data_IF_045623066668
#
_entry.id   IF_045623066668
#
_cell.length_a   1.000
_cell.length_b   1.000
_cell.length_c   1.000
_cell.angle_alpha   90.00
_cell.angle_beta   90.00
_cell.angle_gamma   90.00
#
_symmetry.space_group_name_H-M   'P 1'
#
loop_
_entity.id
_entity.type
_entity.pdbx_description
1 polymer ?
#
# COMPACT_ATOMS: atom_id res chain seq x y z
N UNK A 1 0.64 -42.38 -2.16
CA UNK A 1 1.39 -41.74 -3.28
C UNK A 1 0.61 -40.26 -3.61
N UNK A 2 1.57 -39.41 -3.99
CA UNK A 2 1.39 -38.23 -4.44
C UNK A 2 0.17 -38.30 -5.75
N UNK A 3 -0.57 -37.35 -6.20
CA UNK A 3 -0.06 -36.08 -6.56
C UNK A 3 -0.91 -34.80 -6.57
N UNK A 4 -0.80 -33.68 -6.32
CA UNK A 4 -1.07 -32.04 -6.62
C UNK A 4 -2.11 -32.10 -8.11
N UNK A 5 -3.25 -31.20 -7.86
CA UNK A 5 -3.64 -30.41 -8.81
C UNK A 5 -3.99 -28.85 -8.25
N UNK A 6 -3.28 -28.02 -8.22
CA UNK A 6 -3.45 -26.47 -8.71
C UNK A 6 -4.17 -26.33 -9.76
N UNK A 7 -5.50 -25.49 -8.87
CA UNK A 7 -6.33 -24.57 -10.16
C UNK A 7 -5.60 -23.42 -10.00
N UNK A 8 -4.95 -23.08 -11.54
CA UNK A 8 -4.48 -21.42 -11.48
C UNK A 8 -5.75 -20.62 -11.76
N UNK A 9 -5.79 -19.88 -10.74
CA UNK A 9 -6.65 -18.55 -11.60
C UNK A 9 -6.40 -18.07 -12.87
N UNK A 10 -6.84 -17.93 -13.77
CA UNK A 10 -7.26 -17.33 -14.85
C UNK A 10 -8.48 -15.30 -14.59
N UNK A 11 -7.64 -14.77 -14.77
CA UNK A 11 -8.14 -13.34 -14.91
C UNK A 11 -8.28 -13.37 -16.06
N UNK A 12 -9.37 -13.20 -17.49
CA UNK A 12 -9.54 -12.93 -18.12
C UNK A 12 -9.86 -11.64 -18.44
N UNK A 13 -9.22 -10.84 -19.02
CA UNK A 13 -9.46 -9.49 -19.78
C UNK A 13 -9.70 -9.73 -21.19
N UNK A 14 -11.22 -9.24 -21.23
CA UNK A 14 -11.65 -8.71 -22.44
C UNK A 14 -11.93 -7.19 -22.85
N UNK A 15 -10.96 -7.16 -24.55
CA UNK A 15 -11.33 -5.85 -24.63
C UNK A 15 -11.63 -6.33 -26.56
N UNK A 16 -12.50 -5.50 -26.59
CA UNK A 16 -13.22 -5.73 -27.64
C UNK A 16 -12.83 -5.86 -28.99
N UNK A 17 -13.74 -6.60 -29.84
CA UNK A 17 -12.97 -6.86 -30.82
C UNK A 17 -13.60 -5.63 -32.43
N UNK A 18 -12.22 -5.75 -32.55
CA UNK A 18 -11.78 -4.56 -34.11
C UNK A 18 -11.70 -5.66 -35.37
N UNK A 19 -12.90 -5.32 -36.32
CA UNK A 19 -13.36 -6.35 -37.23
C UNK A 19 -12.12 -5.93 -38.50
N UNK A 20 -10.74 -6.47 -38.38
CA UNK A 20 -10.17 -6.46 -39.21
C UNK A 20 -9.39 -7.84 -39.28
N UNK A 21 -8.84 -8.51 -40.10
CA UNK A 21 -8.35 -9.84 -39.95
C UNK A 21 -6.52 -9.57 -40.00
N UNK A 22 -6.07 -9.71 -39.12
CA UNK A 22 -4.54 -9.93 -38.73
C UNK A 22 -4.72 -11.28 -37.82
N UNK A 23 -3.81 -11.81 -38.40
CA UNK A 23 -2.81 -12.46 -37.53
C UNK A 23 -3.52 -12.91 -35.79
N UNK A 24 -3.69 -14.00 -35.08
CA UNK A 24 -3.23 -14.06 -33.79
C UNK A 24 -2.30 -13.54 -33.22
N UNK A 25 -2.48 -12.42 -32.57
CA UNK A 25 -1.07 -11.67 -31.80
C UNK A 25 -0.82 -12.99 -30.94
N UNK A 26 0.40 -13.46 -30.82
CA UNK A 26 1.00 -14.10 -29.61
C UNK A 26 0.58 -13.64 -28.48
N UNK A 27 0.33 -14.24 -27.79
CA UNK A 27 -0.19 -13.11 -26.02
C UNK A 27 1.18 -13.94 -25.65
N UNK A 28 2.46 -13.18 -25.54
CA UNK A 28 3.74 -13.90 -25.01
C UNK A 28 3.49 -13.17 -23.44
N UNK A 29 2.91 -14.10 -22.73
CA UNK A 29 2.98 -13.93 -21.34
C UNK A 29 4.10 -13.58 -20.65
N UNK A 30 4.14 -12.26 -19.96
CA UNK A 30 4.90 -11.41 -19.71
C UNK A 30 5.57 -12.86 -18.26
N UNK A 31 6.74 -13.13 -18.19
CA UNK A 31 7.24 -14.01 -16.97
C UNK A 31 6.65 -13.66 -16.04
N UNK A 32 6.02 -14.25 -15.10
CA UNK A 32 5.60 -14.18 -13.82
C UNK A 32 6.35 -13.36 -12.79
N UNK A 33 7.85 -13.07 -13.13
CA UNK A 33 9.15 -12.71 -12.18
C UNK A 33 8.75 -11.37 -12.79
N UNK A 34 8.07 -10.92 -13.69
CA UNK A 34 7.83 -9.13 -14.22
C UNK A 34 6.90 -8.78 -12.97
N UNK A 35 6.14 -9.35 -13.07
CA UNK A 35 4.40 -8.97 -12.44
C UNK A 35 4.87 -8.80 -10.63
N UNK A 36 5.74 -9.11 -10.27
CA UNK A 36 6.64 -9.09 -8.89
C UNK A 36 7.49 -8.09 -8.43
N UNK A 37 8.21 -7.38 -9.72
CA UNK A 37 9.27 -6.24 -9.77
C UNK A 37 8.83 -5.07 -8.75
N UNK A 38 9.89 -4.55 -7.45
CA UNK A 38 9.52 -3.78 -6.96
C UNK A 38 8.64 -2.17 -7.70
N UNK A 39 7.57 -1.86 -6.62
CA UNK A 39 6.89 -0.88 -7.24
C UNK A 39 7.26 0.43 -6.56
N UNK A 40 6.86 1.99 -7.25
CA UNK A 40 6.92 3.19 -6.58
C UNK A 40 5.28 3.49 -6.28
N UNK A 41 5.34 4.41 -5.08
CA UNK A 41 3.98 5.62 -5.42
C UNK A 41 4.50 6.57 -6.35
N UNK A 42 3.13 6.79 -7.32
CA UNK A 42 2.76 7.66 -7.62
C UNK A 42 3.06 8.92 -7.32
N UNK A 43 3.21 10.02 -7.90
CA UNK A 43 3.14 11.56 -8.01
C UNK A 43 1.57 12.03 -7.04
N UNK A 44 0.84 11.82 -7.30
CA UNK A 44 -0.59 11.86 -7.44
C UNK A 44 -0.77 11.20 -5.75
N UNK A 45 -0.24 10.20 -5.61
CA UNK A 45 -0.08 9.58 -4.25
C UNK A 45 0.60 9.60 -2.95
N UNK A 46 1.59 10.44 -3.57
CA UNK A 46 2.98 10.99 -2.80
C UNK A 46 2.58 12.14 -2.40
N UNK A 47 2.17 13.13 -3.00
CA UNK A 47 1.32 14.34 -2.71
C UNK A 47 0.08 14.19 -2.00
N UNK A 48 -0.88 13.28 -1.80
CA UNK A 48 -1.53 13.23 -0.94
C UNK A 48 -1.19 12.44 0.64
N UNK A 49 -0.29 11.74 0.24
CA UNK A 49 -0.01 10.94 1.44
C UNK A 49 1.17 11.66 2.57
N UNK A 50 2.41 12.75 1.63
CA UNK A 50 2.85 14.01 1.99
C UNK A 50 1.94 15.03 2.88
N UNK A 51 0.28 15.20 2.15
CA UNK A 51 -0.03 15.96 3.00
C UNK A 51 -0.69 15.75 3.89
N UNK A 52 -1.35 14.53 4.05
CA UNK A 52 -2.59 14.07 4.90
C UNK A 52 -1.35 13.34 6.03
N UNK A 53 -0.27 12.69 6.24
CA UNK A 53 0.72 12.23 6.84
C UNK A 53 1.94 12.80 7.38
N UNK A 54 1.74 13.99 7.16
CA UNK A 54 2.66 15.18 7.45
C UNK A 54 4.44 14.25 7.19
N UNK A 55 4.33 13.50 6.18
CA UNK A 55 5.55 12.81 5.78
C UNK A 55 6.31 13.32 4.33
N UNK A 56 7.35 13.85 4.43
CA UNK A 56 8.14 14.05 3.91
C UNK A 56 8.22 13.81 2.12
N UNK A 57 7.50 14.46 0.92
CA UNK A 57 7.55 13.96 -0.08
C UNK A 57 8.50 13.17 -1.01
N UNK A 58 10.05 13.98 -0.40
CA UNK A 58 11.53 13.51 -1.04
C UNK A 58 11.65 12.10 -0.51
N UNK A 59 10.99 11.94 1.08
CA UNK A 59 11.65 10.70 1.24
C UNK A 59 10.55 9.40 0.94
N UNK A 60 9.03 10.20 0.54
CA UNK A 60 7.89 9.05 -0.16
C UNK A 60 8.67 8.59 -1.46
N UNK A 61 9.35 9.65 -2.25
CA UNK A 61 10.32 8.75 -3.36
C UNK A 61 10.68 8.05 -3.17
N UNK A 62 11.33 7.47 -1.90
CA UNK A 62 12.53 6.51 -1.98
C UNK A 62 11.51 5.13 -1.47
N UNK A 63 10.35 5.67 -0.84
CA UNK A 63 9.89 4.03 -0.98
C UNK A 63 9.82 3.24 -1.85
N UNK A 64 10.41 1.79 -1.65
CA UNK A 64 10.05 0.35 -3.24
C UNK A 64 8.31 -0.41 -2.15
N UNK A 65 7.65 -0.46 -2.99
CA UNK A 65 6.95 -1.44 -2.31
C UNK A 65 7.17 -2.51 -2.92
N UNK A 66 6.87 -3.89 -1.99
CA UNK A 66 7.58 -5.22 -2.32
C UNK A 66 6.12 -6.27 -2.34
N UNK A 67 6.35 -7.52 -2.99
CA UNK A 67 5.49 -8.43 -2.37
C UNK A 67 5.88 -8.87 -1.16
N UNK A 68 5.20 -9.53 0.11
CA UNK A 68 5.61 -9.86 1.09
C UNK A 68 6.70 -11.19 0.54
N UNK A 69 6.41 -11.94 -0.36
CA UNK A 69 7.39 -13.39 -0.73
C UNK A 69 8.98 -12.33 -0.95
N UNK A 70 9.24 -11.45 -0.95
CA UNK A 70 10.62 -11.12 -0.85
C UNK A 70 11.45 -10.11 0.44
N UNK A 71 10.95 -10.56 1.45
CA UNK A 71 10.87 -10.42 2.84
C UNK A 71 11.33 -11.72 3.45
N UNK A 72 12.59 -11.89 3.94
CA UNK A 72 13.18 -12.53 4.68
C UNK A 72 12.11 -13.22 6.06
N UNK A 73 11.65 -12.59 6.38
CA UNK A 73 10.69 -12.75 7.39
C UNK A 73 9.02 -13.33 7.17
N UNK A 74 9.03 -13.14 5.92
CA UNK A 74 8.04 -13.64 5.25
C UNK A 74 6.48 -13.27 5.77
N UNK A 75 6.61 -11.50 6.45
CA UNK A 75 5.60 -10.77 7.21
C UNK A 75 5.01 -10.26 6.17
N UNK A 76 3.87 -9.63 6.18
CA UNK A 76 2.51 -10.17 7.51
C UNK A 76 2.34 -11.57 7.50
N UNK A 77 2.52 -12.01 8.63
CA UNK A 77 1.87 -13.21 8.68
C UNK A 77 0.14 -13.60 8.34
N UNK A 78 -0.13 -12.55 8.87
CA UNK A 78 -1.99 -12.58 8.59
C UNK A 78 -2.45 -12.78 7.45
N UNK A 79 -3.35 -14.09 7.53
CA UNK A 79 -4.02 -14.71 6.07
C UNK A 79 -5.31 -13.67 6.22
N UNK A 80 -5.91 -12.96 6.57
CA UNK A 80 -7.20 -11.90 6.24
C UNK A 80 -7.25 -11.33 5.31
N UNK A 81 -8.10 -11.39 4.30
CA UNK A 81 -8.32 -10.18 3.17
C UNK A 81 -8.88 -9.12 3.86
N UNK A 82 -8.18 -8.06 3.22
CA UNK A 82 -7.08 -7.84 1.88
C UNK A 82 -5.69 -8.63 2.15
N UNK A 83 -5.01 -8.42 3.76
CA UNK A 83 -4.27 -8.17 4.18
C UNK A 83 -3.46 -7.62 5.10
N UNK A 84 -2.21 -7.17 5.35
CA UNK A 84 -1.55 -6.47 5.59
C UNK A 84 -0.69 -5.58 5.09
N UNK A 85 0.50 -4.36 5.79
CA UNK A 85 1.64 -4.48 5.34
C UNK A 85 2.58 -4.53 6.13
N UNK A 86 4.24 -4.51 6.12
CA UNK A 86 4.79 -4.74 6.86
C UNK A 86 6.36 -3.75 6.12
N UNK A 87 6.64 -2.44 7.13
CA UNK A 87 7.54 -1.70 6.80
C UNK A 87 9.28 -2.24 7.40
N UNK A 88 9.98 -2.10 6.44
CA UNK A 88 11.52 -2.77 6.71
C UNK A 88 12.31 -1.36 6.48
N UNK A 89 12.76 -0.56 6.84
CA UNK A 89 13.67 0.83 6.67
C UNK A 89 12.73 2.14 5.45
N UNK A 90 12.79 1.49 4.46
CA UNK A 90 12.41 2.47 3.10
C UNK A 90 11.77 1.32 2.35
N UNK A 91 11.13 0.24 2.93
CA UNK A 91 10.51 -0.69 1.99
C UNK A 91 8.90 -1.51 2.77
N UNK A 92 8.05 -1.38 1.69
CA UNK A 92 7.19 -1.66 2.34
C UNK A 92 6.34 -3.18 1.67
N UNK A 93 6.00 -3.96 2.43
CA UNK A 93 6.30 -5.39 2.04
C UNK A 93 4.46 -5.28 1.79
N UNK A 94 4.27 -5.95 1.31
CA UNK A 94 2.37 -6.14 0.73
C UNK A 94 1.90 -7.78 1.01
N UNK A 95 0.63 -8.07 1.14
CA UNK A 95 -0.40 -9.51 1.09
C UNK A 95 0.01 -8.88 -0.75
N UNK A 96 -0.10 -10.04 -1.43
CA UNK A 96 -0.29 -10.29 -3.02
C UNK A 96 -1.69 -9.01 -3.68
N UNK A 97 -2.71 -9.39 -3.06
CA UNK A 97 -3.87 -8.85 -3.04
C UNK A 97 -3.27 -7.47 -3.07
N UNK A 98 -2.99 -6.71 -1.51
CA UNK A 98 -2.44 -5.31 -1.72
C UNK A 98 -1.55 -4.84 -1.94
N UNK A 99 -0.42 -5.87 -3.25
CA UNK A 99 0.41 -5.40 -4.10
C UNK A 99 0.34 -5.04 -5.18
N UNK A 100 -0.92 -5.87 -5.65
CA UNK A 100 -1.55 -5.64 -7.11
C UNK A 100 -3.00 -4.40 -7.10
N UNK A 101 -3.50 -3.86 -5.80
CA UNK A 101 -4.72 -3.20 -5.72
C UNK A 101 -4.40 -1.83 -6.55
N UNK A 102 -3.48 -1.24 -7.23
CA UNK A 102 -3.13 0.06 -7.75
C UNK A 102 -3.51 -0.21 -9.22
N UNK A 103 -3.35 -1.27 -9.81
CA UNK A 103 -2.97 -1.99 -10.65
C UNK A 103 -4.63 -2.42 -11.44
N UNK A 104 -5.29 -2.62 -10.41
CA UNK A 104 -6.52 -3.73 -10.65
C UNK A 104 -7.64 -3.04 -10.64
N UNK A 105 -8.47 -3.49 -10.78
CA UNK A 105 -9.87 -2.68 -11.23
C UNK A 105 -10.63 -2.66 -9.53
N UNK A 106 -10.35 -3.56 -8.69
CA UNK A 106 -11.30 -3.25 -7.62
C UNK A 106 -11.13 -2.31 -6.67
N UNK A 107 -12.27 -1.08 -6.99
CA UNK A 107 -12.01 -0.07 -6.42
C UNK A 107 -12.14 -0.06 -4.58
N UNK A 108 -12.58 -1.13 -4.25
CA UNK A 108 -12.62 -1.57 -2.50
C UNK A 108 -11.44 -1.82 -2.21
N UNK A 109 -10.99 -2.48 -3.06
CA UNK A 109 -9.06 -2.86 -2.67
C UNK A 109 -8.10 -1.70 -3.06
N UNK A 110 -8.93 -1.00 -3.37
CA UNK A 110 -7.33 0.05 -4.39
C UNK A 110 -7.96 0.96 -3.06
N UNK A 111 -9.22 1.28 -2.28
CA UNK A 111 -9.07 1.91 -1.06
C UNK A 111 -8.32 1.39 -0.04
N UNK A 112 -8.65 0.20 0.60
CA UNK A 112 -8.09 -0.75 1.20
C UNK A 112 -6.81 -0.29 1.60
N UNK A 113 -6.19 -0.38 0.09
CA UNK A 113 -5.09 -0.40 -0.50
C UNK A 113 -4.02 1.13 0.32
N UNK A 114 -5.12 2.29 -0.06
CA UNK A 114 -4.25 3.49 0.15
C UNK A 114 -4.43 4.00 1.43
N UNK A 115 -5.94 3.39 1.85
CA UNK A 115 -5.81 3.82 3.39
C UNK A 115 -4.67 3.01 4.43
N UNK A 116 -4.03 1.76 3.84
CA UNK A 116 -3.35 0.96 4.60
C UNK A 116 -2.01 1.72 4.17
N UNK A 117 -1.66 2.50 2.85
CA UNK A 117 -0.20 3.30 2.91
C UNK A 117 -0.14 4.34 3.66
N UNK A 118 -1.19 5.04 4.09
CA UNK A 118 -1.16 6.01 4.34
C UNK A 118 -0.87 5.79 6.37
N UNK A 119 -1.00 4.74 6.64
CA UNK A 119 -0.32 4.46 8.14
C UNK A 119 1.42 4.17 7.88
N UNK A 120 1.03 3.10 6.74
CA UNK A 120 2.71 2.73 6.18
C UNK A 120 3.98 3.42 6.48
N UNK A 121 3.13 4.54 5.55
CA UNK A 121 3.97 5.63 5.08
C UNK A 121 4.87 6.27 6.39
N UNK A 122 4.07 6.28 7.47
CA UNK A 122 4.53 6.96 9.00
C UNK A 122 5.45 6.32 9.45
N UNK A 123 5.23 4.71 9.41
CA UNK A 123 6.46 4.29 10.15
C UNK A 123 7.78 4.07 8.78
N UNK A 124 7.81 4.29 7.91
CA UNK A 124 8.90 4.81 7.04
C UNK A 124 9.72 6.30 7.37
N UNK A 125 8.42 6.53 8.05
CA UNK A 125 9.36 8.57 8.55
C UNK A 125 10.09 8.11 9.67
N UNK A 126 9.11 7.02 10.42
CA UNK A 126 9.84 6.23 12.39
C UNK A 126 11.04 5.67 11.70
N UNK A 127 11.39 4.59 10.59
CA UNK A 127 12.61 4.18 10.28
C UNK A 127 13.78 5.19 9.97
N UNK A 128 13.45 6.27 9.07
CA UNK A 128 13.92 7.19 8.90
C UNK A 128 14.64 7.80 9.85
N UNK A 129 13.87 8.75 10.91
CA UNK A 129 14.12 9.16 12.30
C UNK A 129 14.62 8.20 13.39
N UNK A 130 14.72 7.27 13.20
CA UNK A 130 15.94 6.34 14.04
C UNK A 130 17.06 5.94 13.36
N UNK A 131 17.02 6.14 11.83
CA UNK A 131 18.43 5.68 11.46
C UNK A 131 19.42 4.58 11.56
N UNK A 132 18.66 3.41 11.88
CA UNK A 132 19.44 2.19 12.40
C UNK A 132 19.27 1.41 10.73
N UNK A 133 18.99 1.52 10.00
CA UNK A 133 18.72 0.92 8.90
C UNK A 133 17.87 -0.53 8.85
N UNK A 134 17.14 -0.99 8.23
CA UNK A 134 16.16 -2.19 8.02
C UNK A 134 15.86 -3.09 8.92
N UNK A 135 17.12 -3.55 9.60
CA UNK A 135 17.39 -5.14 10.55
C UNK A 135 17.02 -4.17 12.16
N UNK A 136 17.42 -3.05 12.31
CA UNK A 136 17.94 -1.97 13.37
C UNK A 136 15.97 -1.42 13.60
N UNK A 137 15.74 -1.14 12.93
CA UNK A 137 14.12 -1.02 12.93
C UNK A 137 13.13 -1.74 12.84
N UNK A 138 13.28 -3.03 12.34
CA UNK A 138 12.78 -4.78 12.47
C UNK A 138 12.90 -4.68 14.32
N UNK A 139 14.15 -4.70 14.83
CA UNK A 139 14.02 -5.08 15.68
C UNK A 139 13.67 -4.33 16.97
N UNK A 140 13.84 -2.98 16.88
CA UNK A 140 13.39 -1.64 17.54
C UNK A 140 11.73 -1.47 17.45
N UNK A 141 10.96 -2.05 16.21
CA UNK A 141 9.60 -2.36 16.24
C UNK A 141 9.35 -3.79 17.12
N UNK A 142 9.86 -4.38 17.36
CA UNK A 142 9.59 -5.90 17.82
C UNK A 142 10.06 -5.93 19.47
N UNK A 143 10.98 -4.83 19.68
CA UNK A 143 11.19 -4.52 20.83
C UNK A 143 9.96 -3.66 21.92
N UNK A 144 9.40 -2.79 20.82
CA UNK A 144 8.07 -2.05 21.20
C UNK A 144 6.77 -2.95 21.12
N UNK A 145 6.65 -3.94 20.91
CA UNK A 145 5.78 -4.73 20.21
C UNK A 145 5.58 -5.48 21.89
N UNK A 146 7.24 -5.90 22.22
CA UNK A 146 7.52 -6.85 23.28
C UNK A 146 7.28 -5.88 24.54
N UNK A 147 7.55 -4.96 24.67
CA UNK A 147 7.38 -3.88 25.60
C UNK A 147 5.41 -3.54 25.63
N UNK A 148 4.73 -3.13 24.75
CA UNK A 148 3.52 -3.53 24.48
C UNK A 148 2.54 -4.39 25.26
N UNK A 149 3.13 -5.67 24.89
CA UNK A 149 2.96 -7.00 25.29
C UNK A 149 2.73 -7.20 26.85
N UNK A 150 4.24 -6.98 27.53
CA UNK A 150 4.08 -7.13 28.91
C UNK A 150 2.94 -5.95 30.02
N UNK A 151 2.78 -4.78 29.00
CA UNK A 151 1.89 -3.95 29.76
C UNK A 151 0.02 -3.85 29.24
N UNK A 152 -0.14 -4.44 28.31
CA UNK A 152 -1.68 -4.39 27.76
C UNK A 152 -1.65 -6.10 27.16
N UNK A 153 -1.23 -7.18 27.39
CA UNK A 153 -1.57 -8.49 26.68
C UNK A 153 -2.32 -8.43 25.46
N UNK A 154 -3.28 -8.90 25.33
CA UNK A 154 -4.24 -9.15 23.90
C UNK A 154 -4.40 -7.55 23.21
N UNK A 155 -4.01 -6.61 23.74
CA UNK A 155 -4.32 -4.97 23.56
C UNK A 155 -3.00 -4.32 22.81
N UNK A 156 -1.80 -5.10 22.85
CA UNK A 156 -0.49 -4.99 22.91
C UNK A 156 -0.10 -4.14 21.10
N UNK A 157 -1.05 -4.48 20.42
CA UNK A 157 -0.74 -3.61 18.92
C UNK A 157 -1.46 -2.79 18.72
N UNK A 158 -2.56 -2.36 19.09
CA UNK A 158 -3.50 -0.92 19.39
C UNK A 158 -2.65 -0.01 20.48
N UNK A 159 -1.79 -0.36 21.25
CA UNK A 159 -1.67 0.60 22.09
C UNK A 159 0.18 0.50 22.07
N UNK A 160 0.59 -0.36 21.49
CA UNK A 160 1.96 0.25 20.97
C UNK A 160 2.26 2.06 20.56
N UNK A 161 3.19 2.88 20.84
CA UNK A 161 3.18 4.19 20.99
C UNK A 161 3.45 4.67 19.10
N UNK A 162 4.01 3.47 18.72
CA UNK A 162 4.32 3.54 17.14
C UNK A 162 3.38 3.34 16.49
N UNK A 163 2.35 2.45 16.78
CA UNK A 163 1.71 2.20 16.07
C UNK A 163 0.12 3.27 16.30
N UNK A 164 0.21 3.45 17.06
CA UNK A 164 -1.01 4.89 17.31
C UNK A 164 -0.47 6.15 17.00
N UNK A 165 1.11 6.26 16.61
CA UNK A 165 1.45 7.02 15.84
C UNK A 165 1.07 7.15 14.42
N UNK A 166 1.63 6.03 13.38
CA UNK A 166 1.13 5.56 12.44
C UNK A 166 -0.47 5.28 12.08
N UNK A 167 -1.13 5.02 12.92
CA UNK A 167 -2.60 5.30 12.67
C UNK A 167 -3.35 6.52 12.29
N UNK A 168 -2.60 8.14 12.75
CA UNK A 168 -2.63 9.21 12.73
C UNK A 168 -2.64 9.74 11.19
N UNK A 169 -1.74 9.10 10.12
CA UNK A 169 -1.84 8.88 8.83
C UNK A 169 -3.26 8.69 8.29
N UNK A 170 -3.54 7.52 8.56
CA UNK A 170 -4.96 6.12 8.18
C UNK A 170 -6.21 7.33 8.61
N UNK A 171 -6.27 8.05 10.03
CA UNK A 171 -7.35 8.74 10.65
C UNK A 171 -7.39 9.82 9.70
N UNK A 172 -6.28 10.25 9.35
CA UNK A 172 -5.80 12.15 8.73
C UNK A 172 -7.18 12.03 7.56
N UNK A 173 -6.03 10.76 6.45
CA UNK A 173 -6.95 9.96 5.28
C UNK A 173 -8.15 9.88 5.44
N UNK A 174 -8.62 9.49 6.64
CA UNK A 174 -10.01 8.65 6.28
C UNK A 174 -11.35 9.86 6.96
N UNK A 175 -10.71 11.14 7.29
CA UNK A 175 -11.55 12.56 8.25
C UNK A 175 -11.50 13.09 6.58
N UNK A 176 -10.59 13.27 5.96
CA UNK A 176 -10.65 14.37 4.76
C UNK A 176 -11.27 13.29 3.81
N UNK A 177 -11.29 12.14 3.67
CA UNK A 177 -12.94 11.68 2.71
C UNK A 177 -13.84 11.44 3.03
N UNK A 178 -13.56 11.14 4.13
CA UNK A 178 -15.43 11.93 4.79
C UNK A 178 -15.77 13.12 4.75
N UNK A 179 -15.44 14.18 4.96
CA UNK A 179 -15.83 15.60 5.01
C UNK A 179 -16.10 16.14 3.72
N UNK A 180 -14.98 15.00 2.51
CA UNK A 180 -15.16 15.82 1.13
C UNK A 180 -15.84 14.89 0.26
N UNK A 181 -17.22 13.83 0.36
CA UNK A 181 -17.73 13.05 -0.05
C UNK A 181 -17.73 11.62 0.23
N UNK A 182 -17.94 11.77 1.33
CA UNK A 182 -17.22 9.67 1.90
C UNK A 182 -16.21 8.64 1.56
N UNK A 183 -16.43 7.46 2.11
CA UNK A 183 -15.42 7.04 2.08
C UNK A 183 -15.48 5.59 1.33
N UNK A 184 -15.27 5.92 -0.06
CA UNK A 184 -15.61 4.73 -0.86
C UNK A 184 -14.47 4.80 -2.53
N UNK A 185 -14.08 3.91 -2.62
CA UNK A 185 -13.11 3.64 -4.29
C UNK A 185 -13.85 4.68 -5.07
N UNK A 186 -14.72 5.47 -5.44
CA UNK A 186 -15.13 6.24 -6.34
C UNK A 186 -14.98 7.99 -6.55
N UNK A 187 -14.29 8.11 -5.14
CA UNK A 187 -13.77 9.88 -4.47
C UNK A 187 -12.92 9.92 -4.78
N UNK A 188 -13.23 11.29 -5.60
CA UNK A 188 -12.23 12.08 -6.48
C UNK A 188 -10.37 12.13 -6.10
N UNK A 189 -10.08 12.09 -5.11
CA UNK A 189 -8.78 11.75 -4.88
C UNK A 189 -8.41 10.07 -4.96
N UNK A 190 -9.37 9.21 -5.28
CA UNK A 190 -9.30 8.10 -5.37
C UNK A 190 -9.02 7.73 -6.94
N UNK A 191 -9.48 8.81 -7.75
CA UNK A 191 -9.52 8.53 -8.85
C UNK A 191 -8.11 9.20 -9.68
N UNK A 192 -7.66 10.86 -9.01
CA UNK A 192 -6.54 11.33 -8.90
C UNK A 192 -5.60 10.15 -8.77
N UNK A 193 -5.45 9.50 -7.51
CA UNK A 193 -4.29 8.50 -7.39
C UNK A 193 -4.23 7.58 -8.50
N UNK A 194 -5.47 6.47 -8.86
CA UNK A 194 -5.70 5.83 -9.84
C UNK A 194 -4.73 5.65 -11.37
N UNK A 195 -4.73 7.46 -11.37
CA UNK A 195 -4.54 8.07 -13.00
C UNK A 195 -3.13 8.81 -12.75
N UNK A 196 -2.87 8.79 -11.63
CA UNK A 196 -1.90 9.55 -11.77
C UNK A 196 -1.62 11.01 -11.69
N UNK A 197 -2.94 11.63 -11.67
CA UNK A 197 -3.56 12.54 -11.69
C UNK A 197 -2.84 13.91 -11.25
N UNK A 198 -1.74 14.07 -11.15
CA UNK A 198 -1.08 15.05 -9.95
C UNK A 198 -1.81 16.53 -10.16
N UNK A 199 -2.05 17.29 -11.15
CA UNK A 199 -2.64 18.37 -11.32
C UNK A 199 -4.24 18.50 -10.51
N UNK A 200 -4.99 17.78 -10.79
CA UNK A 200 -6.46 17.24 -10.34
C UNK A 200 -5.81 16.91 -8.56
N UNK A 201 -5.16 16.06 -8.32
CA UNK A 201 -4.93 16.09 -7.03
C UNK A 201 -4.39 17.38 -6.43
N UNK A 202 -4.00 18.29 -6.54
CA UNK A 202 -3.21 19.39 -6.27
C UNK A 202 -4.50 20.11 -6.22
N UNK A 203 -5.37 20.37 -7.14
CA UNK A 203 -6.83 21.41 -7.27
C UNK A 203 -7.24 21.27 -6.20
N UNK A 204 -8.05 19.72 -5.72
CA UNK A 204 -8.89 19.29 -4.99
C UNK A 204 -8.21 19.36 -3.68
N UNK A 205 -6.99 18.84 -3.08
CA UNK A 205 -6.55 19.39 -1.92
C UNK A 205 -6.20 21.21 -1.95
N UNK A 206 -6.35 22.30 -2.11
CA UNK A 206 -6.57 23.15 -2.78
C UNK A 206 -7.63 23.42 -2.35
N UNK A 207 -8.45 23.22 -2.40
CA UNK A 207 -10.19 23.52 -2.83
C UNK A 207 -10.44 23.10 -1.40
N UNK A 208 -9.86 22.00 -0.82
CA UNK A 208 -10.47 21.20 0.58
C UNK A 208 -9.56 21.82 1.69
N UNK A 209 -8.87 22.57 1.55
CA UNK A 209 -7.78 23.48 2.16
C UNK A 209 -6.68 22.62 3.07
N UNK A 210 -6.12 21.52 2.02
CA UNK A 210 -5.05 21.06 2.82
C UNK A 210 -4.02 21.74 2.54
N UNK A 211 -3.62 21.92 1.36
CA UNK A 211 -2.68 22.32 1.08
C UNK A 211 -2.75 23.86 0.66
#
# INVERSE_FOLDING_TARGET
MSEHLRVQGLCLYERSADLTGGRPISMELAPANEMNAPQRLNEATILLLSTVAGVDAALLRTIELHPREHNWLRAPWYGGRPGGAMVLGDRIYLSRALFHAPQGNDRTLQLQWLLLIAHEVVHVRQAADLRRGRIGFGLWAAGQYALSFLRNGRHAYSRAAFEVEAEQGRKALTALLRRTGGIHGDHLAMRCARANDLPGMRMWLTEVGAI
#
